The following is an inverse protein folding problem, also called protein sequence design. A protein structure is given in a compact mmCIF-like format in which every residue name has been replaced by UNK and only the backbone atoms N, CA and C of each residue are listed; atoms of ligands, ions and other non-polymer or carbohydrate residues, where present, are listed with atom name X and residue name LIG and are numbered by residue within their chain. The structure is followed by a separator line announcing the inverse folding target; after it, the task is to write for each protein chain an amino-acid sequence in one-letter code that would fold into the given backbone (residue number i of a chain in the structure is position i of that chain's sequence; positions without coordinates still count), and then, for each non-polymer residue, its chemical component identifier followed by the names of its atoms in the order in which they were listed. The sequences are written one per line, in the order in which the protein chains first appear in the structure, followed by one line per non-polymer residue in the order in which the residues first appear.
data_IF_580072781390
#
_entry.id   IF_580072781390
#
_cell.length_a   1.000
_cell.length_b   1.000
_cell.length_c   1.000
_cell.angle_alpha   90.00
_cell.angle_beta   90.00
_cell.angle_gamma   90.00
#
_symmetry.space_group_name_H-M   'P 1'
#
loop_
_entity.id
_entity.type
_entity.pdbx_description
1 polymer ?
#
# COMPACT_ATOMS: atom_id res chain seq x y z
N UNK A 1 0.99 4.93 -0.17
CA UNK A 1 1.53 3.46 -0.79
C UNK A 1 3.14 2.99 -0.57
N UNK A 2 3.96 3.86 -0.82
CA UNK A 2 5.04 3.28 -0.61
C UNK A 2 5.82 2.88 0.77
N UNK A 3 5.60 3.29 1.43
CA UNK A 3 5.95 2.19 2.77
C UNK A 3 5.56 1.30 3.05
N UNK A 4 4.38 1.57 2.93
CA UNK A 4 3.72 -0.13 2.62
C UNK A 4 3.90 -0.50 2.08
N UNK A 5 4.40 -0.85 0.98
CA UNK A 5 5.13 -1.37 0.21
C UNK A 5 6.51 -1.68 0.41
N UNK A 6 7.07 -0.58 0.87
CA UNK A 6 8.86 -0.97 1.06
C UNK A 6 9.18 -2.09 2.34
N UNK A 7 8.21 -1.69 3.73
CA UNK A 7 7.75 -2.81 4.54
C UNK A 7 7.83 -4.29 4.24
N UNK A 8 6.71 -4.28 3.77
CA UNK A 8 6.43 -5.50 2.88
C UNK A 8 7.51 -6.35 2.31
N UNK A 9 7.76 -5.63 1.57
CA UNK A 9 9.36 -6.17 0.79
C UNK A 9 10.35 -6.79 1.23
N UNK A 10 10.18 -5.54 2.31
CA UNK A 10 11.90 -6.39 3.08
C UNK A 10 11.40 -7.58 3.72
N UNK A 11 10.26 -7.88 4.55
CA UNK A 11 9.64 -8.92 5.46
C UNK A 11 9.77 -9.76 5.17
N UNK A 12 8.55 -9.82 3.16
CA UNK A 12 8.37 -10.96 2.83
C UNK A 12 8.94 -11.32 0.78
N UNK A 13 9.55 -10.44 0.80
CA UNK A 13 10.17 -10.30 -0.63
C UNK A 13 9.36 -9.34 -1.83
N UNK A 14 10.22 -8.55 -2.65
CA UNK A 14 9.87 -7.98 -3.51
C UNK A 14 8.34 -8.05 -4.38
N UNK A 15 8.85 -9.01 -4.91
CA UNK A 15 7.80 -10.07 -5.32
C UNK A 15 6.45 -10.27 -5.23
N UNK A 16 6.41 -10.49 -4.13
CA UNK A 16 4.92 -10.72 -2.97
C UNK A 16 4.32 -9.56 -2.72
N UNK A 17 5.54 -8.34 -2.11
CA UNK A 17 4.75 -7.38 -1.80
C UNK A 17 3.95 -6.81 -3.20
N UNK A 18 4.38 -6.82 -4.15
CA UNK A 18 4.38 -6.23 -5.82
C UNK A 18 2.98 -6.90 -6.27
N UNK A 19 2.92 -8.28 -6.18
CA UNK A 19 1.74 -9.12 -6.95
C UNK A 19 0.50 -9.21 -5.81
N UNK A 20 0.75 -8.72 -4.58
CA UNK A 20 -0.40 -8.43 -3.54
C UNK A 20 -0.92 -6.98 -3.97
N UNK A 21 0.09 -6.03 -4.05
CA UNK A 21 -0.52 -4.78 -4.67
C UNK A 21 -1.18 -4.65 -6.03
N UNK A 22 -0.64 -5.24 -7.00
CA UNK A 22 -1.06 -5.04 -8.40
C UNK A 22 -2.63 -5.94 -8.63
N UNK A 23 -2.85 -7.04 -7.36
CA UNK A 23 -4.10 -7.47 -7.48
C UNK A 23 -5.10 -7.02 -6.89
N UNK A 24 -4.72 -6.13 -5.78
CA UNK A 24 -5.64 -4.93 -5.73
C UNK A 24 -6.25 -3.86 -6.46
N UNK A 25 -5.12 -3.49 -7.52
CA UNK A 25 -5.38 -2.22 -8.36
C UNK A 25 -6.02 -2.75 -9.47
N UNK A 26 -6.31 -4.49 -9.59
CA UNK A 26 -6.30 -5.11 -10.92
C UNK A 26 -5.30 -5.32 -12.09
N UNK A 27 -4.37 -4.50 -11.96
CA UNK A 27 -3.07 -5.04 -12.94
C UNK A 27 -2.44 -6.02 -12.86
N UNK A 28 -1.84 -6.75 -14.03
CA UNK A 28 -0.83 -7.80 -14.19
C UNK A 28 -0.32 -8.37 -13.20
N UNK A 29 -0.31 -9.64 -12.55
CA UNK A 29 0.35 -10.23 -11.20
C UNK A 29 1.96 -10.27 -11.23
N UNK A 30 2.18 -9.95 -12.37
CA UNK A 30 3.70 -10.01 -12.74
C UNK A 30 4.81 -9.60 -11.30
N UNK A 31 4.55 -8.88 -10.52
CA UNK A 31 5.60 -8.93 -9.43
C UNK A 31 6.37 -7.33 -10.18
N UNK A 32 5.73 -6.92 -10.77
CA UNK A 32 6.86 -5.62 -11.31
C UNK A 32 6.04 -4.30 -11.33
N UNK A 33 6.95 -3.36 -10.39
CA UNK A 33 6.70 -1.91 -10.19
C UNK A 33 6.80 -1.18 -11.12
N UNK A 34 6.09 -1.45 -12.59
CA UNK A 34 6.39 -0.75 -13.89
C UNK A 34 4.73 0.34 -14.07
N UNK A 35 4.96 0.60 -15.33
CA UNK A 35 4.76 1.80 -15.04
C UNK A 35 3.21 1.79 -15.38
N UNK A 36 2.41 0.27 -15.96
CA UNK A 36 1.04 0.01 -15.60
C UNK A 36 0.56 0.12 -14.42
N UNK A 37 1.02 -0.53 -13.28
CA UNK A 37 1.58 -0.60 -11.63
C UNK A 37 0.99 0.39 -11.13
N UNK A 38 1.82 1.42 -11.34
CA UNK A 38 1.79 3.00 -11.36
C UNK A 38 0.40 3.68 -11.57
N UNK A 39 0.56 3.80 -12.61
CA UNK A 39 -0.98 4.31 -12.75
C UNK A 39 -2.19 3.96 -12.66
N UNK A 40 -2.38 2.38 -12.39
CA UNK A 40 -3.50 1.73 -11.78
C UNK A 40 -3.55 2.16 -9.87
N UNK A 41 -2.47 2.19 -9.38
CA UNK A 41 -2.25 2.73 -7.94
C UNK A 41 -2.93 3.94 -7.93
N UNK A 42 -2.34 5.17 -9.11
CA UNK A 42 -2.59 6.54 -8.97
C UNK A 42 -4.29 6.62 -9.62
N UNK A 43 -4.36 6.09 -9.93
CA UNK A 43 -6.17 6.02 -10.15
C UNK A 43 -6.90 5.15 -8.82
N UNK A 44 -6.47 4.67 -7.94
CA UNK A 44 -6.94 3.66 -6.94
C UNK A 44 -7.53 4.91 -5.87
N UNK A 45 -8.33 4.72 -5.03
CA UNK A 45 -8.75 5.72 -3.51
C UNK A 45 -7.52 5.15 -2.52
N UNK A 46 -6.39 5.77 -2.64
CA UNK A 46 -4.91 5.29 -1.94
C UNK A 46 -5.27 5.45 -0.26
N UNK A 47 -5.95 5.96 0.12
CA UNK A 47 -6.09 5.51 1.74
C UNK A 47 -7.00 4.18 1.99
N UNK A 48 -8.03 4.01 1.03
CA UNK A 48 -8.71 2.65 1.02
C UNK A 48 -7.64 1.37 0.62
N UNK A 49 -6.83 1.69 -0.58
CA UNK A 49 -5.81 0.51 -0.77
C UNK A 49 -4.67 0.67 -0.21
N UNK A 50 -4.49 1.40 0.94
CA UNK A 50 -3.38 1.05 1.93
C UNK A 50 -3.94 0.86 3.03
N UNK A 51 -5.32 0.89 3.59
CA UNK A 51 -5.85 0.01 4.18
C UNK A 51 -6.04 -1.44 4.34
N UNK A 52 -6.58 -2.04 2.70
CA UNK A 52 -7.10 -3.24 2.57
C UNK A 52 -5.40 -3.84 2.17
N UNK A 53 -4.56 -3.12 1.64
CA UNK A 53 -3.13 -3.92 0.78
C UNK A 53 -2.57 -3.88 2.59
N UNK A 54 -2.60 -3.34 3.81
CA UNK A 54 -1.70 -4.17 5.19
C UNK A 54 -2.88 -5.14 5.84
N UNK A 55 -4.02 -4.92 5.94
CA UNK A 55 -4.58 -6.01 6.06
C UNK A 55 -4.49 -6.74 5.25
N UNK A 56 -4.45 -7.52 4.16
CA UNK A 56 -3.95 -8.60 2.87
C UNK A 56 -2.77 -8.97 3.07
N UNK A 57 -1.46 -8.03 3.52
CA UNK A 57 -0.21 -8.75 4.43
C UNK A 57 -0.54 -9.24 5.37
N UNK A 58 -0.94 -8.22 6.41
CA UNK A 58 -1.48 -9.68 7.66
C UNK A 58 -1.75 -10.82 7.32
N UNK A 59 -3.32 -11.03 6.81
CA UNK A 59 -3.65 -12.38 6.55
C UNK A 59 -2.85 -13.37 6.32
N UNK A 60 -2.00 -12.88 5.21
CA UNK A 60 -0.72 -13.85 4.68
C UNK A 60 0.59 -14.10 5.89
N UNK A 61 0.70 -12.88 6.84
CA UNK A 61 1.62 -13.45 8.32
C UNK A 61 0.61 -14.15 8.76
N UNK A 62 -0.28 -14.30 9.13
CA UNK A 62 -0.95 -15.25 9.99
C UNK A 62 -1.29 -16.21 9.20
N UNK A 63 -1.03 -16.69 8.25
CA UNK A 63 -1.02 -17.88 7.34
C UNK A 63 0.43 -18.96 7.64
N UNK A 64 1.61 -18.15 8.25
CA UNK A 64 2.80 -18.37 8.35
C UNK A 64 2.55 -19.39 9.92
N UNK A 65 3.83 -20.77 9.39
CA UNK A 65 3.89 -21.52 10.65
C UNK A 65 4.61 -20.59 11.39
N UNK A 66 5.40 -19.67 11.31
CA UNK A 66 6.12 -18.80 12.33
C UNK A 66 5.58 -17.82 13.03
N UNK A 67 3.96 -17.47 12.29
CA UNK A 67 3.00 -16.72 13.25
C UNK A 67 2.84 -16.80 14.49
N UNK A 68 2.50 -18.33 14.86
CA UNK A 68 3.07 -18.55 16.78
C UNK A 68 3.66 -18.06 17.40
N UNK A 69 5.29 -17.92 16.57
CA UNK A 69 6.41 -16.81 17.52
C UNK A 69 6.70 -15.54 17.31
N UNK A 70 6.38 -15.43 15.99
CA UNK A 70 6.53 -14.07 16.12
C UNK A 70 4.89 -13.08 15.74
N UNK A 71 3.75 -13.41 15.67
CA UNK A 71 3.05 -13.01 14.79
C UNK A 71 2.49 -11.57 15.57
N UNK A 72 2.65 -11.40 17.30
CA UNK A 72 2.55 -10.32 17.91
C UNK A 72 3.12 -9.42 17.27
N UNK A 73 4.73 -9.55 17.32
CA UNK A 73 5.06 -8.44 16.60
C UNK A 73 5.19 -7.95 15.36
N UNK A 74 4.66 -8.63 14.89
CA UNK A 74 4.52 -8.71 13.05
C UNK A 74 3.45 -7.86 13.19
N UNK A 75 2.14 -8.56 14.13
CA UNK A 75 0.71 -7.91 13.79
C UNK A 75 0.96 -5.80 14.15
N UNK A 76 1.82 -5.94 15.73
CA UNK A 76 2.25 -4.62 15.90
C UNK A 76 2.62 -3.90 14.67
N UNK A 77 3.78 -4.08 14.27
CA UNK A 77 4.19 -3.49 13.00
C UNK A 77 3.68 -3.12 11.85
N UNK A 78 2.45 -4.37 11.51
CA UNK A 78 1.70 -3.74 10.19
C UNK A 78 0.55 -3.00 10.89
N UNK A 79 0.41 -2.72 11.72
CA UNK A 79 -0.80 -1.98 12.17
C UNK A 79 -0.05 0.00 12.26
N UNK A 80 1.04 -0.52 13.03
CA UNK A 80 2.19 0.88 13.18
C UNK A 80 2.24 1.86 11.29
N UNK A 81 2.63 0.64 10.31
CA UNK A 81 3.05 0.77 9.50
C UNK A 81 1.75 1.30 8.55
N UNK A 82 0.73 0.27 9.25
CA UNK A 82 -0.54 1.40 8.73
C UNK A 82 -0.89 2.74 9.01
N UNK A 83 -0.68 2.97 9.84
CA UNK A 83 -1.41 4.48 10.49
C UNK A 83 -0.49 5.17 9.63
N UNK A 84 1.13 5.36 10.23
CA UNK A 84 1.95 5.87 9.05
C UNK A 84 2.09 6.18 8.00
N UNK A 85 1.20 5.53 7.11
CA UNK A 85 1.11 5.37 5.51
C UNK A 85 0.15 6.06 5.40
N UNK A 86 -1.32 6.24 6.36
CA UNK A 86 -2.44 6.74 6.33
C UNK A 86 -2.21 8.40 6.65
N UNK A 87 -1.26 8.50 7.42
CA UNK A 87 -1.16 9.79 7.48
C UNK A 87 -0.54 10.74 6.74
N UNK A 88 0.32 9.60 5.82
CA UNK A 88 1.40 10.27 4.82
C UNK A 88 0.72 10.42 3.30
N UNK A 89 -0.35 9.84 3.17
CA UNK A 89 -1.38 9.68 2.06
C UNK A 89 -2.41 11.04 2.93
N UNK A 90 -2.50 11.02 3.90
CA UNK A 90 -3.57 12.52 3.93
C UNK A 90 -2.74 13.79 3.54
N UNK A 91 -1.84 13.76 3.68
CA UNK A 91 -0.62 14.73 4.08
C UNK A 91 -0.60 15.24 2.04
N UNK A 92 -0.78 14.08 1.67
CA UNK A 92 -0.62 14.61 -0.25
C UNK A 92 -2.33 14.74 -0.49
N UNK A 93 -3.39 14.46 0.18
CA UNK A 93 -4.43 14.88 -0.26
C UNK A 93 -4.91 16.19 0.12
N UNK A 94 -4.27 16.66 1.11
CA UNK A 94 -4.03 18.43 1.32
C UNK A 94 -3.51 18.86 0.35
N UNK A 95 -2.52 18.51 -0.33
CA UNK A 95 -1.34 19.28 -1.32
C UNK A 95 -1.93 19.01 -3.04
N UNK A 96 -3.15 18.35 -3.58
CA UNK A 96 -4.15 18.82 -4.66
C UNK A 96 -3.64 19.98 -5.22
N UNK A 97 -3.62 20.44 -6.09
CA UNK A 97 -3.30 21.66 -6.93
C UNK A 97 -4.64 22.29 -6.61
N UNK A 98 -4.68 23.81 -6.15
CA UNK A 98 -6.29 24.06 -6.29
C UNK A 98 -6.30 24.70 -7.93
N UNK A 99 -7.26 24.15 -8.40
CA UNK A 99 -7.69 24.19 -9.73
C UNK A 99 -7.53 25.94 -10.13
N UNK A 100 -7.14 26.17 -11.01
CA UNK A 100 -6.37 27.63 -11.59
C UNK A 100 -8.22 28.07 -11.69
N UNK A 101 -8.26 29.02 -10.84
CA UNK A 101 -9.54 30.15 -11.01
C UNK A 101 -9.49 30.67 -12.86
N UNK A 102 -10.36 30.20 -13.21
CA UNK A 102 -10.72 30.56 -14.74
C UNK A 102 -10.97 32.23 -14.47
N UNK A 103 -10.16 32.89 -15.73
CA UNK A 103 -10.40 33.99 -15.41
C UNK A 103 -11.80 34.60 -16.31
N UNK A 104 -11.80 35.73 -15.60
CA UNK A 104 -13.22 36.04 -16.01
C UNK A 104 -13.12 37.10 -17.78
N UNK A 105 -13.90 36.40 -18.46
CA UNK A 105 -13.75 36.97 -19.86
C UNK A 105 -13.34 38.77 -20.05
#
# INVERSE_FOLDING_TARGET
MDYSVADFAVNSGPARAVKELQKLVGADQDGIMGAKTIAAINSAALTELIAVYNDRRLAFQKSLKTWKTFGRGWGKRVADVKARSLEMARGKEVEAPKRPRKAPR
#
